data_IF_732676041574
#
_entry.id   IF_732676041574
#
_cell.length_a   1.000
_cell.length_b   1.000
_cell.length_c   1.000
_cell.angle_alpha   90.00
_cell.angle_beta   90.00
_cell.angle_gamma   90.00
#
_symmetry.space_group_name_H-M   'P 1'
#
loop_
_entity.id
_entity.type
_entity.pdbx_description
1 polymer ?
#
# COMPACT_ATOMS: atom_id res chain seq x y z
N UNK A 1 -6.77 19.18 3.04
CA UNK A 1 -6.91 17.51 3.48
C UNK A 1 -5.16 16.95 3.41
N UNK A 2 -4.72 16.89 4.67
CA UNK A 2 -3.27 16.34 4.45
C UNK A 2 -3.19 14.60 3.96
N UNK A 3 -1.75 14.48 3.71
CA UNK A 3 -1.54 13.31 3.37
C UNK A 3 -2.07 12.08 3.75
N UNK A 4 -1.87 11.97 5.56
CA UNK A 4 -2.22 10.77 6.20
C UNK A 4 -3.33 10.61 5.97
N UNK A 5 -4.45 11.56 6.37
CA UNK A 5 -6.36 11.84 5.92
C UNK A 5 -6.21 11.04 4.87
N UNK A 6 -6.04 11.47 3.52
CA UNK A 6 -5.96 10.64 2.40
C UNK A 6 -5.87 9.53 1.90
N UNK A 7 -4.52 9.29 2.72
CA UNK A 7 -4.45 7.53 2.48
C UNK A 7 -5.04 7.16 2.92
N UNK A 8 -5.97 7.41 4.51
CA UNK A 8 -6.55 6.23 5.28
C UNK A 8 -8.48 6.88 4.80
N UNK A 9 -8.52 7.47 4.35
CA UNK A 9 -9.81 7.29 3.75
C UNK A 9 -9.91 6.62 2.35
N UNK A 10 -8.57 6.93 1.66
CA UNK A 10 -8.38 5.84 0.22
C UNK A 10 -8.30 4.38 0.63
N UNK A 11 -7.42 4.00 1.77
CA UNK A 11 -7.67 2.16 2.30
C UNK A 11 -9.03 2.02 2.57
N UNK A 12 -9.64 2.81 3.60
CA UNK A 12 -11.21 2.73 3.92
C UNK A 12 -11.75 2.22 2.78
N UNK A 13 -12.08 3.41 1.81
CA UNK A 13 -12.73 2.94 1.17
C UNK A 13 -12.45 1.95 0.02
N UNK A 14 -11.65 1.57 -0.33
CA UNK A 14 -11.50 0.08 -0.97
C UNK A 14 -11.57 -1.04 -0.57
N UNK A 15 -11.04 -0.73 0.93
CA UNK A 15 -11.72 -1.95 1.72
C UNK A 15 -12.92 -2.20 1.78
N UNK A 16 -13.94 -1.37 2.31
CA UNK A 16 -15.34 -1.57 2.24
C UNK A 16 -16.15 -1.15 1.29
N UNK A 17 -15.49 -0.55 -0.13
CA UNK A 17 -16.66 -0.11 -1.18
C UNK A 17 -15.59 -1.02 -2.39
N UNK A 18 -15.40 -1.61 -2.79
CA UNK A 18 -14.15 -2.23 -3.31
C UNK A 18 -14.98 -2.44 -5.13
N UNK A 19 -16.12 -1.78 -4.91
CA UNK A 19 -17.03 -1.75 -6.12
C UNK A 19 -17.23 -0.51 -6.86
N UNK A 20 -16.62 0.31 -6.09
CA UNK A 20 -16.57 1.65 -6.42
C UNK A 20 -15.28 2.08 -7.45
N UNK A 21 -14.16 0.70 -7.88
CA UNK A 21 -13.11 1.29 -7.89
C UNK A 21 -12.82 -0.51 -9.04
N UNK A 22 -13.91 -1.21 -9.18
CA UNK A 22 -13.05 -2.56 -10.09
C UNK A 22 -14.63 -2.83 -10.17
N UNK A 23 -14.72 -3.23 -11.48
CA UNK A 23 -16.10 -3.60 -12.02
C UNK A 23 -16.41 -5.48 -11.63
N UNK A 24 -15.21 -6.28 -11.59
CA UNK A 24 -15.01 -7.50 -10.67
C UNK A 24 -14.05 -7.43 -9.72
N UNK A 25 -14.51 -8.97 -8.67
CA UNK A 25 -13.09 -9.29 -7.88
C UNK A 25 -11.75 -8.95 -7.89
N UNK A 26 -11.30 -7.68 -7.62
CA UNK A 26 -9.67 -7.52 -7.95
C UNK A 26 -8.56 -8.69 -7.10
N UNK A 27 -7.69 -9.01 -8.15
CA UNK A 27 -7.08 -9.73 -7.64
C UNK A 27 -6.09 -8.23 -6.93
N UNK A 28 -5.03 -9.03 -5.66
CA UNK A 28 -3.90 -8.40 -5.30
C UNK A 28 -3.20 -7.90 -6.19
N UNK A 29 -2.98 -8.21 -7.50
CA UNK A 29 -2.02 -7.38 -8.51
C UNK A 29 -3.00 -5.89 -9.09
N UNK A 30 -3.90 -6.01 -8.89
CA UNK A 30 -4.98 -4.85 -9.55
C UNK A 30 -4.67 -3.78 -7.98
N UNK A 31 -4.99 -4.34 -6.61
CA UNK A 31 -5.30 -3.24 -5.80
C UNK A 31 -3.50 -2.96 -5.99
N UNK A 32 -2.64 -3.75 -6.00
CA UNK A 32 -1.07 -2.93 -6.21
C UNK A 32 -0.73 -1.87 -7.08
N UNK A 33 -1.16 -1.89 -8.52
CA UNK A 33 -0.82 -1.15 -9.24
C UNK A 33 -1.86 -0.21 -9.06
N UNK A 34 -3.50 -0.08 -8.46
CA UNK A 34 -3.96 1.23 -8.10
C UNK A 34 -3.69 1.93 -7.05
N UNK A 35 -3.23 1.47 -5.65
CA UNK A 35 -2.18 2.25 -4.78
C UNK A 35 -1.43 2.88 -5.15
N UNK A 36 -0.47 1.96 -5.93
CA UNK A 36 0.97 2.58 -6.39
C UNK A 36 0.45 4.05 -7.38
N UNK A 37 -0.48 3.71 -7.96
CA UNK A 37 -0.77 5.25 -8.82
C UNK A 37 -1.35 6.28 -8.69
N UNK A 38 -1.92 5.58 -7.07
CA UNK A 38 -2.61 7.10 -5.65
C UNK A 38 -1.25 7.31 -5.21
N UNK A 39 -0.97 6.80 -4.73
CA UNK A 39 0.58 7.26 -3.76
C UNK A 39 1.40 8.02 -4.69
N UNK A 40 1.58 7.81 -6.19
CA UNK A 40 2.49 8.80 -6.87
C UNK A 40 2.43 10.11 -7.36
N UNK A 41 1.12 9.87 -7.69
CA UNK A 41 -0.11 11.05 -7.76
C UNK A 41 -0.40 12.29 -6.21
N UNK A 42 -0.02 11.62 -5.17
CA UNK A 42 0.17 12.62 -4.10
C UNK A 42 1.75 12.70 -3.84
N UNK A 43 2.88 12.44 -4.25
CA UNK A 43 3.42 12.65 -4.34
C UNK A 43 3.92 13.74 -5.30
N UNK A 44 3.32 13.48 -6.01
CA UNK A 44 3.12 14.49 -7.35
C UNK A 44 2.37 16.23 -6.58
N UNK A 45 1.82 15.99 -5.79
CA UNK A 45 0.97 17.14 -5.28
C UNK A 45 1.49 17.71 -4.58
N UNK A 46 2.37 17.04 -3.52
CA UNK A 46 2.79 17.27 -2.37
C UNK A 46 4.05 17.44 -2.30
N UNK A 47 5.02 17.23 -3.35
CA UNK A 47 6.24 17.40 -3.53
C UNK A 47 6.66 16.34 -2.22
N UNK A 48 6.58 15.10 -2.18
CA UNK A 48 7.33 14.40 -1.32
C UNK A 48 7.52 12.74 -1.65
N UNK A 49 8.09 12.20 -1.13
CA UNK A 49 8.89 11.18 -1.27
C UNK A 49 8.32 9.64 -0.62
N UNK A 50 7.00 9.61 -0.32
CA UNK A 50 6.18 8.62 0.46
C UNK A 50 5.98 7.38 -0.22
N UNK A 51 6.39 7.09 -1.33
CA UNK A 51 7.23 5.31 -1.80
C UNK A 51 8.07 5.10 -1.28
N UNK A 52 8.84 6.16 -1.63
CA UNK A 52 10.67 5.69 -0.95
C UNK A 52 10.46 5.64 0.77
N UNK A 53 9.93 6.84 1.30
CA UNK A 53 9.92 6.75 2.90
C UNK A 53 9.03 5.43 3.51
N UNK A 54 8.16 4.94 2.76
CA UNK A 54 7.54 3.28 3.03
C UNK A 54 8.00 2.65 3.02
N UNK A 55 8.81 2.35 1.31
CA UNK A 55 9.73 1.36 1.12
C UNK A 55 10.89 0.91 2.28
N UNK A 56 11.44 2.21 3.22
CA UNK A 56 12.18 2.01 4.24
C UNK A 56 11.79 1.77 5.17
N UNK A 57 10.83 1.99 5.82
CA UNK A 57 10.32 1.72 6.73
C UNK A 57 9.85 0.16 6.97
N UNK A 58 9.59 -0.07 5.56
CA UNK A 58 8.79 -1.43 5.53
C UNK A 58 10.13 -2.49 5.80
N UNK A 59 11.42 -1.56 4.87
CA UNK A 59 12.60 -2.70 5.53
C UNK A 59 13.12 -2.35 6.55
N UNK A 60 12.76 -1.67 7.29
CA UNK A 60 13.17 -1.53 8.82
C UNK A 60 12.44 -2.36 9.70
N UNK A 61 10.86 -2.02 9.45
CA UNK A 61 10.38 -2.83 10.24
C UNK A 61 10.02 -4.54 10.36
N UNK A 62 10.86 -4.99 9.13
CA UNK A 62 10.67 -6.62 8.85
C UNK A 62 11.89 -6.96 8.90
N UNK A 63 13.08 -5.76 9.41
CA UNK A 63 14.45 -6.33 8.96
C UNK A 63 14.85 -7.15 7.60
N UNK A 64 14.71 -6.20 6.71
CA UNK A 64 14.72 -6.96 5.34
C UNK A 64 15.80 -5.89 4.42
N UNK A 65 16.72 -6.63 3.64
CA UNK A 65 17.66 -6.02 2.93
C UNK A 65 16.83 -6.31 1.86
N UNK A 66 16.54 -5.74 1.15
CA UNK A 66 16.13 -6.30 -0.20
C UNK A 66 16.05 -4.61 -1.32
N UNK A 67 16.83 -5.03 -2.46
CA UNK A 67 16.56 -3.75 -3.57
C UNK A 67 14.66 -3.95 -4.40
N UNK A 68 13.90 -4.10 -3.78
CA UNK A 68 12.58 -3.98 -4.64
C UNK A 68 11.93 -2.75 -3.70
N UNK A 69 10.74 -2.21 -4.00
CA UNK A 69 9.86 -1.71 -3.51
C UNK A 69 8.70 -2.17 -2.53
N UNK A 70 8.36 -1.87 -1.40
CA UNK A 70 7.68 -2.54 -0.41
C UNK A 70 6.34 -3.35 -0.95
N UNK A 71 6.04 -2.44 -2.06
CA UNK A 71 4.83 -3.07 -2.32
C UNK A 71 5.06 -4.37 -3.11
N UNK A 72 6.20 -5.02 -3.69
CA UNK A 72 6.56 -5.88 -4.19
C UNK A 72 7.35 -7.02 -3.46
N UNK A 73 7.60 -6.18 -2.06
CA UNK A 73 8.44 -7.14 -1.16
C UNK A 73 6.67 -8.41 -0.39
N UNK A 74 6.10 -7.78 -0.25
CA UNK A 74 4.56 -8.51 -0.06
C UNK A 74 4.99 -9.84 -0.51
N UNK A 75 5.05 -9.94 -1.61
CA UNK A 75 4.12 -11.45 -1.36
C UNK A 75 5.87 -12.71 -1.99
N UNK A 76 6.79 -11.82 -1.69
CA UNK A 76 8.09 -12.17 -1.70
C UNK A 76 8.53 -13.09 -0.42
N UNK A 77 8.40 -11.86 0.82
CA UNK A 77 8.18 -12.87 1.78
C UNK A 77 6.74 -13.63 2.11
N UNK A 78 5.59 -13.54 1.66
CA UNK A 78 4.49 -14.08 1.70
C UNK A 78 3.96 -14.83 0.98
N UNK A 79 4.94 -15.94 0.60
CA UNK A 79 4.69 -16.89 -0.75
C UNK A 79 3.54 -17.98 -0.13
N UNK A 80 3.35 -18.34 1.17
CA UNK A 80 2.43 -19.33 1.60
C UNK A 80 0.98 -19.04 1.20
N UNK A 81 0.90 -17.39 1.30
CA UNK A 81 -0.48 -16.79 1.56
C UNK A 81 -1.07 -17.03 -0.07
N UNK A 82 -2.44 -16.66 -0.02
CA UNK A 82 -3.64 -16.50 -0.82
C UNK A 82 -3.72 -15.25 -1.33
N UNK A 83 -4.30 -14.81 -2.19
CA UNK A 83 -4.38 -13.59 -3.18
C UNK A 83 -5.27 -12.39 -2.06
N UNK A 84 -6.26 -13.22 -1.09
CA UNK A 84 -7.13 -12.37 0.38
C UNK A 84 -6.07 -11.80 0.97
N UNK A 85 -5.35 -13.30 1.90
CA UNK A 85 -4.40 -12.47 2.92
C UNK A 85 -2.96 -11.46 2.23
N UNK A 86 -2.93 -11.65 1.30
CA UNK A 86 -1.81 -10.57 0.65
C UNK A 86 -2.39 -9.17 0.62
N UNK A 87 -3.70 -9.35 -0.01
CA UNK A 87 -4.84 -8.20 0.17
C UNK A 87 -4.56 -7.50 1.33
N UNK A 88 -4.75 -8.18 2.17
CA UNK A 88 -5.51 -7.99 3.98
C UNK A 88 -3.81 -7.26 4.64
N UNK A 89 -2.69 -8.12 3.93
CA UNK A 89 -1.20 -7.66 4.21
C UNK A 89 -0.86 -6.25 3.74
N UNK A 90 -1.44 -6.02 2.38
CA UNK A 90 -1.10 -4.55 1.29
C UNK A 90 -2.21 -3.72 2.31
N UNK A 91 -3.06 -3.80 2.78
CA UNK A 91 -4.04 -2.47 3.33
C UNK A 91 -3.53 -2.41 4.94
N UNK A 92 -2.95 -3.21 5.23
CA UNK A 92 -2.48 -3.21 6.54
C UNK A 92 -1.02 -2.63 7.10
N UNK A 93 -0.12 -2.56 5.48
CA UNK A 93 1.09 -2.23 5.65
C UNK A 93 0.76 -0.56 5.22
N UNK A 94 -0.21 -0.37 4.86
CA UNK A 94 -0.24 1.36 4.72
C UNK A 94 -0.98 1.61 6.03
N UNK A 95 -1.84 1.43 6.12
CA UNK A 95 -2.43 1.63 7.83
C UNK A 95 -1.52 1.85 8.86
N UNK A 96 -0.39 0.77 9.04
CA UNK A 96 1.00 0.96 9.54
C UNK A 96 1.77 1.95 10.08
N UNK A 97 2.08 2.18 8.85
CA UNK A 97 3.18 3.25 8.40
C UNK A 97 2.51 4.52 8.40
N UNK A 98 1.22 5.01 8.09
CA UNK A 98 0.52 6.17 7.88
C UNK A 98 -0.20 6.46 9.60
N UNK A 99 -0.39 5.45 10.44
CA UNK A 99 0.07 5.60 11.45
C UNK A 99 1.11 6.02 12.81
N UNK A 100 2.42 5.07 12.03
CA UNK A 100 3.61 5.60 12.71
C UNK A 100 4.37 6.62 12.28
N UNK A 101 4.46 6.85 10.94
CA UNK A 101 5.19 7.92 10.43
C UNK A 101 4.41 9.02 9.25
N UNK A 102 3.19 9.12 9.46
CA UNK A 102 2.34 10.02 8.63
C UNK A 102 1.61 11.19 9.41
#
# INVERSE_FOLDING_TARGET
>A
MDIKSSIKLFVETLQKRPRMFFSEEPVYNTYKIYIKGFLAGLELAFDTKIMLKLTLWYQEKFKIEAKHHWIEMIPLLNKDKSDDELKVILFQTLRENVEEEL
#
